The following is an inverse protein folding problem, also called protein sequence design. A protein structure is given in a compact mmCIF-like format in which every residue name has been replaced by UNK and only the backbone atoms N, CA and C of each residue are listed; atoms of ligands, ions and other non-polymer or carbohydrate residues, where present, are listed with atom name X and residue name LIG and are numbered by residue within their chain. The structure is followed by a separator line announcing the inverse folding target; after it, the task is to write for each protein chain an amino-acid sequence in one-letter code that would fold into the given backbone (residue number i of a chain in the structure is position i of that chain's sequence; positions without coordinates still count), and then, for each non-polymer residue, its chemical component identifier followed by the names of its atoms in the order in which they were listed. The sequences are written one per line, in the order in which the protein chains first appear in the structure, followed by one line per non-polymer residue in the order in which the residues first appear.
data_IF_949707548580
#
_entry.id   IF_949707548580
#
_cell.length_a   1.000
_cell.length_b   1.000
_cell.length_c   1.000
_cell.angle_alpha   90.00
_cell.angle_beta   90.00
_cell.angle_gamma   90.00
#
_symmetry.space_group_name_H-M   'P 1'
#
loop_
_entity.id
_entity.type
_entity.pdbx_description
1 polymer ?
#
# COMPACT_ATOMS: atom_id res chain seq x y z
N UNK A 1 -20.23 19.97 0.19
CA UNK A 1 -20.70 18.95 -1.34
C UNK A 1 -21.14 18.70 -2.32
N UNK A 2 -19.79 18.80 -3.12
CA UNK A 2 -19.62 19.55 -4.62
C UNK A 2 -20.09 18.12 -5.58
N UNK A 3 -21.38 18.35 -6.37
CA UNK A 3 -22.18 17.01 -7.19
C UNK A 3 -20.53 16.98 -8.09
N UNK A 4 -20.65 15.84 -7.98
CA UNK A 4 -19.80 15.20 -8.93
C UNK A 4 -20.46 15.38 -10.57
N UNK A 5 -19.59 16.40 -11.72
CA UNK A 5 -19.31 16.40 -12.98
C UNK A 5 -20.09 14.99 -13.65
N UNK A 6 -20.82 15.22 -14.24
CA UNK A 6 -21.74 14.05 -15.31
C UNK A 6 -20.51 13.30 -15.64
N UNK A 7 -19.36 13.94 -16.32
CA UNK A 7 -18.35 13.19 -17.03
C UNK A 7 -16.99 14.00 -16.63
N UNK A 8 -16.22 12.74 -16.53
CA UNK A 8 -14.52 13.35 -16.10
C UNK A 8 -13.60 12.44 -17.10
N UNK A 9 -12.59 13.39 -17.26
CA UNK A 9 -11.45 12.65 -18.47
C UNK A 9 -10.92 11.48 -18.15
N UNK A 10 -10.34 11.55 -16.54
CA UNK A 10 -10.13 9.67 -15.83
C UNK A 10 -10.74 9.55 -14.84
N UNK A 11 -11.59 8.51 -14.79
CA UNK A 11 -12.15 7.64 -13.48
C UNK A 11 -11.27 6.61 -13.18
N UNK A 12 -10.47 6.49 -11.99
CA UNK A 12 -10.02 5.70 -11.33
C UNK A 12 -10.73 4.88 -9.75
N UNK A 13 -10.52 3.89 -10.29
CA UNK A 13 -11.72 2.61 -9.82
C UNK A 13 -10.26 2.29 -8.16
N UNK A 14 -10.18 2.83 -6.82
CA UNK A 14 -9.18 2.59 -6.11
C UNK A 14 -8.64 3.78 -5.30
N UNK A 15 -8.91 4.15 -3.77
CA UNK A 15 -7.95 5.02 -3.53
C UNK A 15 -6.83 4.40 -2.68
N UNK A 16 -6.13 3.16 -2.94
CA UNK A 16 -4.56 2.79 -2.99
C UNK A 16 -3.36 3.43 -3.50
N UNK A 17 -1.98 3.60 -3.61
CA UNK A 17 -1.11 4.38 -3.51
C UNK A 17 -0.89 4.35 -5.04
N UNK A 18 -1.42 3.26 -5.72
CA UNK A 18 -1.27 3.39 -7.46
C UNK A 18 -2.58 4.34 -7.85
N UNK A 19 -3.66 4.62 -7.71
CA UNK A 19 -4.89 5.48 -7.80
C UNK A 19 -4.69 7.09 -7.38
N UNK A 20 -4.48 7.20 -5.43
CA UNK A 20 -4.43 8.32 -5.37
C UNK A 20 -2.84 8.79 -5.90
N UNK A 21 -1.59 8.31 -6.37
CA UNK A 21 -0.48 8.57 -7.45
C UNK A 21 -0.70 9.22 -8.44
N UNK A 22 -1.79 8.19 -9.32
CA UNK A 22 -2.33 8.62 -10.88
C UNK A 22 -3.46 9.79 -10.53
N UNK A 23 -4.09 9.79 -10.03
CA UNK A 23 -5.13 10.62 -9.56
C UNK A 23 -4.27 12.19 -9.58
N UNK A 24 -3.39 12.57 -8.65
CA UNK A 24 -2.71 13.49 -8.20
C UNK A 24 -1.45 13.90 -9.77
N UNK A 25 -1.05 12.58 -10.69
CA UNK A 25 -0.36 13.47 -11.89
C UNK A 25 -0.98 13.59 -12.69
N UNK A 26 -2.73 12.92 -13.52
CA UNK A 26 -3.26 13.34 -13.66
C UNK A 26 -3.84 15.19 -14.00
N UNK A 27 -4.30 14.95 -12.34
CA UNK A 27 -4.69 16.35 -12.33
C UNK A 27 -3.59 17.54 -11.96
N UNK A 28 -2.55 17.16 -11.96
CA UNK A 28 -1.25 18.36 -11.97
C UNK A 28 -0.55 18.37 -13.51
N UNK A 29 -1.34 17.24 -14.49
CA UNK A 29 -1.09 17.65 -15.51
C UNK A 29 -2.80 18.56 -16.20
N UNK A 30 -3.17 19.01 -15.52
CA UNK A 30 -4.57 20.14 -16.19
C UNK A 30 -5.67 18.99 -16.05
N UNK A 31 -5.45 17.57 -16.00
CA UNK A 31 -6.64 16.79 -16.36
C UNK A 31 -7.45 16.75 -15.10
N UNK A 32 -9.08 16.42 -15.70
CA UNK A 32 -10.05 15.87 -14.39
C UNK A 32 -9.87 14.44 -14.41
N UNK A 33 -9.39 14.15 -13.27
CA UNK A 33 -9.48 13.13 -12.54
C UNK A 33 -10.18 12.29 -11.17
N UNK A 34 -10.81 11.70 -11.18
CA UNK A 34 -11.91 11.16 -10.20
C UNK A 34 -11.19 9.77 -9.38
N UNK A 35 -10.81 9.74 -7.98
CA UNK A 35 -10.68 8.53 -7.53
C UNK A 35 -11.87 8.54 -6.61
N UNK A 36 -12.10 6.76 -7.17
CA UNK A 36 -13.13 6.37 -6.28
C UNK A 36 -13.11 5.50 -5.44
N UNK A 37 -13.08 5.45 -3.57
CA UNK A 37 -12.66 4.69 -2.83
C UNK A 37 -13.57 4.12 -1.86
N UNK A 38 -14.28 2.95 -1.53
CA UNK A 38 -15.12 2.19 -1.16
C UNK A 38 -14.77 2.45 0.48
N UNK A 39 -13.74 2.81 0.63
CA UNK A 39 -13.75 2.86 2.66
C UNK A 39 -13.83 4.36 2.85
N UNK A 40 -14.07 4.23 4.07
CA UNK A 40 -14.64 6.16 4.30
C UNK A 40 -13.29 6.45 5.04
N UNK A 41 -12.08 5.89 5.62
CA UNK A 41 -11.02 6.59 5.61
C UNK A 41 -9.73 5.23 5.26
N UNK A 42 -8.47 5.56 5.00
CA UNK A 42 -7.48 5.01 4.78
C UNK A 42 -6.89 4.06 5.71
N UNK A 43 -7.25 4.45 7.01
CA UNK A 43 -7.00 3.78 8.26
C UNK A 43 -7.40 2.29 8.20
N UNK A 44 -6.58 1.30 7.14
CA UNK A 44 -6.78 0.18 7.09
C UNK A 44 -4.93 -0.50 7.32
N UNK A 45 -5.14 -1.48 8.13
CA UNK A 45 -4.09 -2.27 8.88
C UNK A 45 -3.16 -2.60 7.58
N UNK A 46 -2.84 -1.69 6.43
CA UNK A 46 -2.15 -1.81 5.59
C UNK A 46 -0.54 -2.78 5.98
N UNK A 47 -0.11 -3.40 5.18
CA UNK A 47 1.28 -4.24 6.11
C UNK A 47 2.51 -3.44 5.21
N UNK A 48 2.22 -2.79 4.00
CA UNK A 48 3.27 -2.39 3.26
C UNK A 48 3.50 -1.36 3.26
N UNK A 49 4.41 -0.67 4.40
CA UNK A 49 4.36 0.42 5.04
C UNK A 49 6.11 0.90 4.80
N UNK A 50 6.45 0.92 3.98
CA UNK A 50 8.23 0.40 2.95
C UNK A 50 7.72 1.38 2.29
N UNK A 51 8.68 2.76 2.11
CA UNK A 51 8.89 3.65 0.71
C UNK A 51 10.23 3.76 0.51
N UNK A 52 10.40 3.13 -0.75
CA UNK A 52 11.84 2.73 -1.47
C UNK A 52 12.52 4.02 -2.01
N UNK A 53 13.86 4.46 -1.67
CA UNK A 53 14.51 5.35 -2.55
C UNK A 53 14.32 5.64 -3.90
N UNK A 54 14.03 5.05 -4.79
CA UNK A 54 13.31 5.10 -6.06
C UNK A 54 11.80 5.87 -5.76
N UNK A 55 10.91 5.43 -4.98
CA UNK A 55 9.32 6.13 -4.89
C UNK A 55 10.17 7.41 -4.23
N UNK A 56 10.96 7.52 -2.97
CA UNK A 56 11.17 8.91 -2.46
C UNK A 56 12.01 10.14 -3.47
N UNK A 57 12.72 9.46 -4.71
CA UNK A 57 13.55 9.91 -5.41
C UNK A 57 12.17 10.83 -6.58
N UNK A 58 10.97 9.82 -6.87
CA UNK A 58 9.43 10.09 -7.41
C UNK A 58 9.08 11.61 -6.92
N UNK A 59 8.82 11.53 -5.26
CA UNK A 59 8.77 12.26 -4.39
C UNK A 59 9.58 13.70 -4.47
N UNK A 60 10.50 13.61 -4.63
CA UNK A 60 11.56 14.55 -5.30
C UNK A 60 11.41 15.43 -6.12
N UNK A 61 11.19 14.59 -7.59
CA UNK A 61 10.95 15.35 -8.95
C UNK A 61 9.26 15.49 -8.61
N UNK A 62 8.34 15.15 -7.58
CA UNK A 62 7.32 15.80 -7.79
C UNK A 62 7.26 17.30 -6.68
N UNK A 63 8.52 17.61 -6.34
CA UNK A 63 8.43 18.87 -5.32
C UNK A 63 7.32 18.22 -3.83
N UNK A 64 7.65 17.14 -3.63
CA UNK A 64 6.81 17.03 -2.51
C UNK A 64 7.09 16.11 -1.68
N UNK A 65 8.54 15.30 -1.16
CA UNK A 65 9.43 15.22 -0.88
C UNK A 65 9.54 15.41 0.59
N UNK A 66 9.67 16.57 0.80
CA UNK A 66 10.78 17.77 2.19
C UNK A 66 9.10 17.68 2.88
N UNK A 67 7.75 17.68 2.61
CA UNK A 67 6.45 18.10 3.00
C UNK A 67 6.45 16.12 3.41
N UNK A 68 6.43 15.70 2.33
CA UNK A 68 6.51 14.23 3.35
C UNK A 68 7.28 13.70 4.25
N UNK A 69 8.64 14.07 4.11
CA UNK A 69 9.74 13.40 5.31
C UNK A 69 8.88 14.29 6.63
N UNK A 70 8.42 15.00 6.63
CA UNK A 70 7.89 15.70 8.04
C UNK A 70 6.86 15.09 8.61
N UNK A 71 6.16 14.14 8.04
CA UNK A 71 5.76 13.24 8.88
C UNK A 71 6.37 11.74 9.89
N UNK A 72 5.96 11.38 10.44
CA UNK A 72 6.37 11.00 11.31
C UNK A 72 6.92 10.00 10.74
N UNK A 73 8.33 9.28 10.95
CA UNK A 73 8.63 7.60 9.88
C UNK A 73 10.02 7.58 10.28
N UNK A 74 10.60 6.13 10.51
CA UNK A 74 11.63 5.82 10.54
C UNK A 74 12.49 5.45 9.35
N UNK A 75 13.88 6.51 9.60
CA UNK A 75 14.55 6.07 8.14
C UNK A 75 15.75 4.75 8.70
N UNK A 76 16.02 3.94 7.48
CA UNK A 76 16.79 3.03 7.41
C UNK A 76 18.10 2.80 6.44
N UNK A 77 19.40 2.94 6.42
CA UNK A 77 20.32 3.12 5.28
C UNK A 77 20.93 1.77 5.28
N UNK A 78 20.56 0.46 6.06
CA UNK A 78 21.33 -0.47 5.74
C UNK A 78 20.03 -1.38 6.55
N UNK A 79 19.81 -2.79 5.67
CA UNK A 79 19.33 -3.91 6.16
C UNK A 79 20.32 -4.82 6.75
N UNK A 80 20.18 -5.82 7.90
CA UNK A 80 20.68 -6.88 7.99
C UNK A 80 19.98 -7.96 8.39
N UNK A 81 20.09 -9.41 7.84
CA UNK A 81 19.50 -10.45 8.35
C UNK A 81 20.60 -11.41 9.31
N UNK A 82 19.82 -11.75 10.10
CA UNK A 82 20.88 -12.90 10.68
C UNK A 82 20.31 -14.88 10.31
N UNK A 83 21.13 -15.05 10.44
CA UNK A 83 21.07 -16.44 8.90
C UNK A 83 22.44 -17.53 10.26
N UNK A 84 21.30 -18.07 11.00
CA UNK A 84 22.23 -18.99 11.95
C UNK A 84 22.41 -17.90 13.05
N UNK A 85 23.84 -18.11 13.39
CA UNK A 85 24.44 -17.34 14.53
C UNK A 85 25.30 -16.26 13.50
N UNK A 86 24.79 -16.09 12.13
CA UNK A 86 25.77 -14.85 11.58
C UNK A 86 24.82 -13.81 11.07
N UNK A 87 25.47 -12.96 11.84
CA UNK A 87 24.86 -11.34 11.09
C UNK A 87 25.71 -10.77 9.31
N UNK A 88 24.61 -10.98 8.62
CA UNK A 88 25.28 -10.57 7.19
C UNK A 88 24.14 -9.34 6.48
N UNK A 89 24.95 -8.34 5.88
CA UNK A 89 23.77 -8.03 5.62
C UNK A 89 23.51 -7.92 4.23
N UNK A 90 22.36 -7.22 4.02
CA UNK A 90 21.27 -7.69 3.36
C UNK A 90 21.33 -6.71 1.42
N UNK A 91 20.99 -5.41 2.74
CA UNK A 91 21.19 -3.95 1.79
C UNK A 91 21.60 -2.92 2.76
N UNK A 92 22.47 -2.02 1.74
CA UNK A 92 23.03 -1.24 1.67
C UNK A 92 22.66 0.28 0.65
N UNK A 93 21.98 0.85 1.22
CA UNK A 93 20.96 1.78 0.60
C UNK A 93 21.68 3.19 0.10
N UNK A 94 22.94 3.46 1.14
CA UNK A 94 23.69 4.25 1.22
C UNK A 94 24.58 4.58 -0.08
N UNK A 95 24.96 3.68 -1.07
CA UNK A 95 25.51 3.63 -2.30
C UNK A 95 24.54 3.90 -3.53
N UNK A 96 23.08 4.25 -3.20
CA UNK A 96 22.35 4.39 -4.53
C UNK A 96 22.34 5.76 -5.01
N UNK A 97 21.89 5.76 -6.13
CA UNK A 97 22.48 7.20 -6.73
C UNK A 97 20.77 8.02 -6.71
N UNK A 98 20.21 8.54 -6.05
CA UNK A 98 18.85 8.58 -5.70
C UNK A 98 19.37 10.01 -4.43
N UNK A 99 18.19 11.23 -4.07
CA UNK A 99 18.18 12.03 -3.06
C UNK A 99 18.45 11.52 -1.78
N UNK A 100 17.23 10.61 -1.52
CA UNK A 100 17.27 9.53 0.05
C UNK A 100 17.97 8.33 -0.48
N UNK A 101 19.43 8.53 0.38
CA UNK A 101 19.45 7.07 0.54
C UNK A 101 19.29 5.96 1.57
N UNK A 102 18.14 5.55 1.99
CA UNK A 102 17.42 5.79 2.62
C UNK A 102 15.98 4.82 2.41
N UNK A 103 15.52 3.56 3.55
CA UNK A 103 14.08 3.61 2.66
C UNK A 103 13.48 4.44 4.33
N UNK A 104 12.08 4.61 3.93
CA UNK A 104 11.06 4.86 4.58
C UNK A 104 10.36 3.79 5.23
N UNK A 105 10.01 3.63 7.05
CA UNK A 105 8.99 2.82 6.84
C UNK A 105 7.98 4.46 8.16
N UNK A 106 6.56 4.52 7.16
CA UNK A 106 5.42 4.88 7.33
C UNK A 106 4.68 4.82 7.43
N UNK A 107 3.51 4.51 8.22
CA UNK A 107 2.00 3.90 8.04
C UNK A 107 1.47 4.62 6.54
N UNK A 108 0.77 3.45 5.78
CA UNK A 108 0.43 3.39 4.24
C UNK A 108 -0.66 4.67 4.60
N UNK A 109 -1.82 5.17 5.68
CA UNK A 109 -2.40 5.93 5.59
C UNK A 109 -2.02 7.44 5.46
N UNK A 110 -1.01 7.11 6.43
CA UNK A 110 -0.33 9.49 6.56
C UNK A 110 0.76 9.20 4.86
N UNK A 111 0.94 8.02 4.10
CA UNK A 111 1.34 8.32 2.91
C UNK A 111 -0.20 8.73 1.93
N UNK A 112 -0.98 8.34 1.94
CA UNK A 112 -2.30 8.63 1.42
C UNK A 112 -2.98 9.55 1.58
N UNK A 113 -2.97 10.15 2.81
CA UNK A 113 -3.53 11.33 3.38
C UNK A 113 -2.53 12.47 2.74
N UNK A 114 -1.29 12.02 2.58
CA UNK A 114 -0.58 13.08 2.26
C UNK A 114 -0.43 13.48 0.86
N UNK A 115 -1.03 12.18 0.13
CA UNK A 115 -1.16 12.70 -1.54
C UNK A 115 -2.59 12.90 -1.31
N UNK A 116 -3.46 12.68 -1.10
CA UNK A 116 -4.60 13.10 -0.70
C UNK A 116 -4.48 14.79 -1.11
N UNK A 117 -4.19 15.06 0.26
CA UNK A 117 -3.63 16.71 0.49
C UNK A 117 -3.11 17.79 -0.48
N UNK A 118 -2.31 16.76 -1.39
CA UNK A 118 -0.72 17.33 -2.01
C UNK A 118 -2.35 17.09 -3.60
N UNK A 119 -2.59 16.62 -3.81
CA UNK A 119 -3.52 16.35 -5.01
C UNK A 119 -4.95 17.36 -5.13
N UNK A 120 -5.64 17.79 -4.10
CA UNK A 120 -6.72 18.38 -3.66
C UNK A 120 -5.90 20.04 -3.98
N UNK A 121 -4.61 20.23 -4.12
CA UNK A 121 -4.11 21.70 -4.77
C UNK A 121 -4.15 21.42 -6.07
N UNK A 122 -4.96 20.77 -6.83
CA UNK A 122 -5.21 20.86 -8.25
C UNK A 122 -6.66 20.66 -8.56
N UNK A 123 -7.58 22.10 -8.90
CA UNK A 123 -8.60 22.04 -9.50
C UNK A 123 -9.28 20.92 -9.83
N UNK A 124 -8.45 20.23 -11.03
CA UNK A 124 -8.96 18.94 -11.55
C UNK A 124 -9.06 17.80 -11.51
N UNK A 125 -8.60 17.25 -9.74
CA UNK A 125 -8.65 16.22 -8.58
C UNK A 125 -9.98 16.38 -7.89
N UNK A 126 -10.72 15.59 -7.97
CA UNK A 126 -11.72 14.93 -7.33
C UNK A 126 -11.57 13.52 -6.66
N UNK A 127 -11.14 13.11 -5.02
CA UNK A 127 -11.37 11.80 -4.42
C UNK A 127 -13.17 11.81 -3.58
N UNK A 128 -13.17 10.68 -4.05
CA UNK A 128 -14.88 9.90 -3.50
C UNK A 128 -14.81 9.06 -2.65
N UNK A 129 -14.32 9.26 -0.85
CA UNK A 129 -14.70 7.91 -0.30
C UNK A 129 -16.14 7.51 -0.39
N UNK A 130 -16.17 6.23 0.51
CA UNK A 130 -17.44 5.64 0.55
C UNK A 130 -18.44 5.44 -0.58
N UNK A 131 -17.55 5.16 -1.31
CA UNK A 131 -17.98 5.44 -3.15
C UNK A 131 -17.43 3.76 -3.56
N UNK A 132 -18.01 2.93 -4.00
CA UNK A 132 -17.64 1.70 -4.48
C UNK A 132 -17.88 1.73 -6.26
N UNK A 133 -16.40 1.25 -6.85
CA UNK A 133 -16.90 0.57 -7.99
C UNK A 133 -17.68 -0.77 -8.26
N UNK A 134 -18.82 -0.77 -8.87
CA UNK A 134 -19.20 -2.08 -8.46
C UNK A 134 -19.35 -2.72 -10.28
N UNK A 135 -19.01 -1.90 -11.18
CA UNK A 135 -19.05 -2.22 -11.96
C UNK A 135 -18.26 -1.29 -13.75
N UNK A 136 -18.14 -2.04 -14.57
CA UNK A 136 -17.57 -1.00 -16.31
C UNK A 136 -19.41 -0.59 -16.51
N UNK A 137 -19.06 0.68 -16.97
CA UNK A 137 -20.06 1.20 -18.14
C UNK A 137 -19.92 0.57 -19.41
N UNK A 138 -20.61 0.05 -19.94
CA UNK A 138 -19.84 -0.32 -21.39
C UNK A 138 -21.23 -0.33 -22.86
N UNK A 139 -21.15 0.99 -23.58
CA UNK A 139 -21.74 1.15 -24.60
C UNK A 139 -21.02 0.56 -26.49
N UNK A 140 -21.37 -0.15 -26.99
CA UNK A 140 -20.97 -0.43 -28.23
C UNK A 140 -19.67 -0.95 -28.12
N UNK A 141 -19.56 -2.14 -26.84
CA UNK A 141 -18.10 -2.56 -26.79
C UNK A 141 -17.09 -1.46 -26.52
N UNK A 142 -17.12 -0.09 -26.04
CA UNK A 142 -16.32 0.47 -25.20
C UNK A 142 -16.57 0.92 -23.78
N UNK A 143 -15.72 0.73 -23.12
CA UNK A 143 -15.81 1.24 -21.33
C UNK A 143 -16.01 2.62 -21.98
N UNK A 144 -16.81 3.28 -21.43
CA UNK A 144 -17.19 4.44 -21.11
C UNK A 144 -17.76 5.08 -19.84
N UNK A 145 -17.42 4.50 -18.62
CA UNK A 145 -17.52 5.01 -17.30
C UNK A 145 -17.58 3.93 -16.53
N UNK A 146 -17.93 4.22 -15.55
CA UNK A 146 -18.00 2.97 -14.20
C UNK A 146 -19.62 3.06 -13.17
N UNK A 147 -20.30 2.18 -13.07
CA UNK A 147 -21.01 1.86 -12.02
C UNK A 147 -20.67 1.90 -11.05
N UNK A 148 -21.44 2.41 -9.72
CA UNK A 148 -20.82 2.98 -8.83
C UNK A 148 -21.88 3.03 -7.38
N UNK A 149 -22.00 2.18 -6.78
CA UNK A 149 -21.99 2.26 -5.12
C UNK A 149 -22.11 3.20 -4.06
N UNK A 150 -23.01 4.06 -3.79
CA UNK A 150 -22.71 5.33 -2.75
C UNK A 150 -23.74 4.79 -1.85
N UNK A 151 -23.62 5.73 -0.43
CA UNK A 151 -24.68 5.89 0.25
C UNK A 151 -25.80 5.97 0.05
N UNK A 152 -26.19 7.01 -1.07
CA UNK A 152 -27.34 7.22 -1.54
C UNK A 152 -28.19 6.33 -2.43
N UNK A 153 -27.43 5.68 -2.78
CA UNK A 153 -27.61 4.11 -3.71
C UNK A 153 -26.89 4.24 -4.66
N UNK A 154 -27.34 3.25 -5.99
CA UNK A 154 -26.28 2.80 -7.12
C UNK A 154 -26.21 4.30 -7.73
N UNK A 155 -25.94 4.65 -8.94
CA UNK A 155 -25.04 5.71 -9.81
C UNK A 155 -24.18 5.34 -11.14
N UNK A 156 -24.33 6.19 -11.85
CA UNK A 156 -23.52 6.06 -12.78
C UNK A 156 -22.48 7.23 -12.93
N UNK A 157 -20.97 7.14 -13.41
CA UNK A 157 -19.99 7.95 -13.47
C UNK A 157 -19.51 7.58 -14.70
N UNK A 158 -19.96 8.74 -15.97
CA UNK A 158 -18.83 8.65 -17.38
C UNK A 158 -17.80 9.15 -17.31
N UNK A 159 -16.66 8.74 -18.01
CA UNK A 159 -15.46 8.93 -17.73
C UNK A 159 -14.81 8.81 -19.88
N UNK A 160 -14.10 9.36 -19.93
CA UNK A 160 -13.22 9.20 -21.67
C UNK A 160 -11.88 8.12 -20.92
N UNK A 161 -11.09 7.91 -20.21
CA UNK A 161 -10.68 6.54 -19.42
C UNK A 161 -11.23 6.12 -17.73
N UNK A 162 -11.03 4.92 -18.25
CA UNK A 162 -11.25 4.12 -16.73
C UNK A 162 -10.04 3.37 -16.56
N UNK A 163 -9.64 3.80 -15.25
CA UNK A 163 -8.86 2.75 -14.86
C UNK A 163 -8.37 2.11 -13.46
N UNK A 164 -8.56 0.77 -13.56
CA UNK A 164 -8.86 -0.44 -12.68
C UNK A 164 -7.11 -0.04 -11.19
N UNK A 165 -7.57 0.36 -10.22
CA UNK A 165 -6.63 0.43 -9.30
C UNK A 165 -7.38 -0.19 -8.12
N UNK A 166 -7.97 -1.34 -8.11
CA UNK A 166 -8.82 -1.55 -7.32
C UNK A 166 -8.09 -2.81 -6.43
N UNK A 167 -6.88 -3.39 -6.74
CA UNK A 167 -6.33 -4.11 -6.32
C UNK A 167 -6.45 -5.30 -6.58
N UNK A 168 -5.50 -6.36 -6.18
CA UNK A 168 -5.33 -8.04 -6.22
C UNK A 168 -6.88 -8.58 -6.64
N UNK A 169 -7.91 -8.44 -6.01
CA UNK A 169 -9.41 -8.68 -6.35
C UNK A 169 -9.86 -7.98 -7.00
N UNK A 170 -8.99 -7.23 -8.58
CA UNK A 170 -9.64 -5.81 -9.00
C UNK A 170 -11.43 -7.19 -9.65
N UNK A 171 -12.46 -6.37 -9.82
CA UNK A 171 -13.73 -6.99 -10.40
C UNK A 171 -13.29 -6.23 -11.34
N UNK A 172 -12.83 -4.98 -11.82
CA UNK A 172 -12.50 -4.35 -13.44
C UNK A 172 -11.88 -5.07 -14.17
N UNK A 173 -10.94 -5.43 -13.84
CA UNK A 173 -9.75 -6.27 -14.38
C UNK A 173 -10.40 -7.56 -15.00
N UNK A 174 -11.69 -8.17 -13.81
CA UNK A 174 -11.85 -9.55 -14.57
C UNK A 174 -13.47 -9.36 -15.51
N UNK A 175 -14.31 -8.05 -15.58
CA UNK A 175 -15.02 -7.94 -16.41
C UNK A 175 -14.50 -6.45 -17.80
N UNK A 176 -12.95 -6.46 -17.43
CA UNK A 176 -12.77 -6.00 -18.61
C UNK A 176 -11.39 -7.10 -19.69
N UNK A 177 -12.22 -8.56 -19.39
CA UNK A 177 -11.90 -9.86 -19.95
C UNK A 177 -10.17 -10.11 -20.03
N UNK A 178 -9.38 -9.11 -18.65
CA UNK A 178 -7.74 -9.20 -18.78
C UNK A 178 -7.68 -9.93 -17.37
N UNK A 179 -6.96 -11.19 -18.08
CA UNK A 179 -6.88 -12.37 -17.03
C UNK A 179 -5.51 -12.29 -16.17
N UNK A 180 -5.55 -12.47 -15.10
CA UNK A 180 -4.33 -12.35 -14.18
C UNK A 180 -3.54 -14.22 -14.41
N UNK A 181 -2.17 -13.80 -14.45
CA UNK A 181 -1.34 -14.90 -14.05
C UNK A 181 -0.97 -15.86 -12.56
N UNK A 182 -1.80 -16.36 -12.13
CA UNK A 182 -1.19 -16.53 -11.09
C UNK A 182 -0.28 -17.91 -10.45
N UNK A 183 0.74 -17.30 -10.56
CA UNK A 183 1.95 -18.11 -9.86
C UNK A 183 2.26 -18.53 -8.41
N UNK A 184 1.00 -18.11 -7.87
CA UNK A 184 1.02 -18.66 -6.43
C UNK A 184 2.02 -18.12 -5.52
N UNK A 185 2.41 -17.82 -4.00
CA UNK A 185 3.75 -17.96 -3.25
C UNK A 185 3.45 -18.90 -2.10
N UNK A 186 4.78 -19.49 -2.07
CA UNK A 186 5.13 -20.66 -1.37
C UNK A 186 4.89 -20.35 0.07
N UNK A 187 4.40 -19.33 0.62
CA UNK A 187 4.48 -19.31 2.25
C UNK A 187 2.94 -18.04 2.16
N UNK A 188 2.81 -18.35 3.62
CA UNK A 188 1.96 -16.99 4.48
C UNK A 188 3.02 -15.98 5.30
N UNK A 189 2.05 -15.28 6.29
CA UNK A 189 2.67 -14.09 6.83
C UNK A 189 2.17 -14.32 8.16
N UNK A 190 2.37 -14.58 9.50
CA UNK A 190 1.50 -14.34 10.46
C UNK A 190 1.88 -13.00 10.80
N UNK A 191 1.12 -11.50 11.05
CA UNK A 191 1.83 -10.56 11.66
C UNK A 191 1.13 -10.17 13.04
N UNK A 192 2.06 -9.92 13.61
CA UNK A 192 1.70 -9.44 14.99
C UNK A 192 2.64 -8.96 15.47
N UNK A 193 2.45 -7.71 16.91
CA UNK A 193 3.08 -6.87 17.62
C UNK A 193 3.64 -7.27 18.93
N UNK A 194 5.17 -7.28 19.39
CA UNK A 194 5.72 -7.49 20.56
C UNK A 194 6.15 -5.96 21.13
N UNK A 195 6.11 -5.86 22.40
CA UNK A 195 6.24 -4.70 23.02
C UNK A 195 7.95 -4.59 23.06
N UNK A 196 8.55 -3.51 22.65
CA UNK A 196 9.97 -3.23 22.88
C UNK A 196 10.37 -3.01 24.48
N UNK A 197 11.15 -3.99 24.60
CA UNK A 197 11.82 -3.55 26.18
C UNK A 197 13.08 -2.64 25.50
N UNK A 198 13.31 -1.59 27.32
CA UNK A 198 13.96 -0.70 26.97
C UNK A 198 15.45 -0.65 26.77
N UNK A 199 15.77 -2.13 26.93
CA UNK A 199 17.12 -2.31 26.00
C UNK A 199 17.37 -2.97 24.58
N UNK A 200 16.36 -2.96 24.07
CA UNK A 200 16.24 -3.56 22.56
C UNK A 200 17.02 -2.12 21.65
N UNK A 201 18.30 -2.58 21.34
CA UNK A 201 18.82 -1.52 21.02
C UNK A 201 18.84 -1.67 19.13
N UNK A 202 17.48 -3.01 19.20
CA UNK A 202 17.71 -3.90 17.46
C UNK A 202 17.40 -2.46 16.47
N UNK A 203 17.81 -3.09 15.22
CA UNK A 203 17.70 -2.80 13.77
C UNK A 203 16.39 -3.62 13.45
N UNK A 204 15.89 -2.89 12.36
CA UNK A 204 14.80 -3.86 11.71
C UNK A 204 16.20 -5.32 11.19
N UNK A 205 15.61 -5.88 11.20
CA UNK A 205 16.61 -7.80 10.88
C UNK A 205 14.94 -8.58 10.85
N UNK A 206 15.84 -9.74 9.76
CA UNK A 206 14.97 -10.55 9.28
C UNK A 206 16.23 -12.17 9.66
N UNK A 207 15.42 -12.46 10.36
CA UNK A 207 16.12 -13.79 11.11
C UNK A 207 15.91 -15.01 10.46
N UNK A 208 16.69 -16.06 9.53
CA UNK A 208 16.27 -16.94 8.71
C UNK A 208 17.17 -18.10 9.52
N UNK A 209 16.16 -18.95 9.94
CA UNK A 209 16.58 -20.24 10.11
C UNK A 209 16.12 -21.43 9.32
N UNK A 210 16.23 -22.66 9.11
CA UNK A 210 15.93 -23.68 8.38
C UNK A 210 14.49 -23.96 8.67
N UNK A 211 13.42 -23.81 7.23
CA UNK A 211 12.06 -23.41 7.46
C UNK A 211 11.50 -22.26 8.05
N UNK A 212 11.84 -21.42 8.56
CA UNK A 212 11.42 -20.16 9.58
C UNK A 212 12.23 -18.49 9.36
N UNK A 213 11.31 -17.92 8.94
CA UNK A 213 12.04 -16.45 8.44
C UNK A 213 11.21 -15.68 9.53
N UNK A 214 11.65 -14.66 10.40
CA UNK A 214 10.93 -14.01 11.12
C UNK A 214 11.45 -12.04 10.98
N UNK A 215 10.76 -11.39 11.00
CA UNK A 215 11.47 -9.98 10.08
C UNK A 215 10.78 -9.49 11.11
N UNK A 216 11.39 -8.11 11.78
CA UNK A 216 11.41 -7.75 13.04
C UNK A 216 11.28 -6.35 12.07
N UNK A 217 10.11 -5.19 12.46
CA UNK A 217 10.22 -3.95 11.81
C UNK A 217 10.08 -2.89 13.43
N UNK A 218 10.80 -2.14 13.13
CA UNK A 218 11.05 -0.65 14.60
C UNK A 218 9.68 -0.10 13.74
N UNK A 219 9.22 -0.17 14.90
CA UNK A 219 7.95 0.80 14.95
C UNK A 219 8.13 1.64 16.07
N UNK A 220 9.29 2.01 17.15
CA UNK A 220 9.49 2.94 17.99
C UNK A 220 8.88 2.56 19.34
N UNK A 221 7.77 2.59 20.01
CA UNK A 221 6.79 1.84 20.99
C UNK A 221 7.24 0.11 20.92
N UNK A 222 6.45 -0.16 19.38
CA UNK A 222 7.12 -1.61 19.78
C UNK A 222 7.31 -2.04 18.42
N UNK A 223 7.56 -3.82 17.93
CA UNK A 223 8.10 -4.22 16.88
C UNK A 223 6.86 -4.67 16.04
N UNK A 224 7.23 -4.46 14.82
CA UNK A 224 5.59 -5.14 13.90
C UNK A 224 6.41 -6.35 13.53
N UNK A 225 6.08 -7.34 14.13
CA UNK A 225 6.49 -9.01 13.80
C UNK A 225 5.56 -9.61 11.93
N UNK A 226 6.76 -10.45 11.25
CA UNK A 226 5.94 -10.83 10.37
C UNK A 226 6.51 -12.58 10.14
N UNK A 227 5.79 -13.58 10.92
CA UNK A 227 6.88 -14.32 11.08
C UNK A 227 6.08 -15.82 9.92
N UNK A 228 6.84 -15.81 8.70
CA UNK A 228 6.98 -16.68 7.27
C UNK A 228 6.50 -17.85 7.48
N UNK A 229 5.48 -18.61 7.55
CA UNK A 229 4.80 -19.84 7.48
C UNK A 229 5.20 -20.46 5.90
N UNK A 230 5.28 -21.88 5.65
CA UNK A 230 4.83 -22.44 4.70
C UNK A 230 3.03 -22.27 4.61
N UNK A 231 3.15 -22.16 3.20
CA UNK A 231 1.42 -21.79 2.48
C UNK A 231 0.48 -22.97 3.34
N UNK A 232 -0.43 -22.33 3.59
CA UNK A 232 -1.39 -23.35 4.43
C UNK A 232 -1.15 -23.73 5.64
N UNK A 233 0.00 -23.63 5.96
CA UNK A 233 0.36 -23.97 7.77
C UNK A 233 -0.63 -23.58 8.68
N UNK A 234 -1.37 -22.12 8.43
CA UNK A 234 -2.18 -21.76 9.39
C UNK A 234 -2.89 -22.54 10.13
N UNK A 235 -3.91 -23.39 9.77
CA UNK A 235 -4.39 -24.23 10.50
C UNK A 235 -4.01 -24.70 11.41
N UNK A 236 -3.12 -25.64 11.20
CA UNK A 236 -2.12 -26.20 12.18
C UNK A 236 -1.45 -25.79 13.22
N UNK A 237 -0.57 -24.51 12.94
CA UNK A 237 0.34 -23.31 13.54
C UNK A 237 -1.09 -22.94 14.66
N UNK A 238 -2.38 -22.58 13.92
CA UNK A 238 -3.51 -22.13 15.34
C UNK A 238 -4.19 -23.29 16.21
N UNK A 239 -4.47 -24.89 16.02
CA UNK A 239 -4.59 -25.31 16.84
C UNK A 239 -3.26 -25.72 17.71
N UNK A 240 -2.56 -25.59 17.69
CA UNK A 240 -1.54 -25.95 18.48
C UNK A 240 -1.21 -24.77 19.35
N UNK A 241 -2.19 -23.41 19.39
CA UNK A 241 -2.16 -22.47 20.27
C UNK A 241 -1.24 -21.72 20.65
N UNK A 242 -1.65 -20.34 20.97
CA UNK A 242 -0.70 -18.83 21.53
C UNK A 242 0.96 -19.55 22.17
N UNK A 243 0.53 -20.45 23.46
CA UNK A 243 1.67 -21.24 24.35
C UNK A 243 3.05 -21.77 23.46
N UNK A 244 2.71 -22.56 22.33
CA UNK A 244 2.86 -23.21 21.35
C UNK A 244 3.71 -21.97 20.03
N UNK A 245 3.35 -21.04 20.22
CA UNK A 245 3.52 -20.37 19.48
C UNK A 245 4.52 -19.45 19.65
N UNK A 246 4.51 -18.72 20.56
CA UNK A 246 5.55 -18.18 21.91
C UNK A 246 6.60 -19.02 22.07
N UNK A 247 6.81 -20.31 22.23
CA UNK A 247 7.94 -21.32 21.91
C UNK A 247 8.59 -21.37 20.46
N UNK A 248 8.04 -20.83 19.30
CA UNK A 248 8.79 -20.74 18.35
C UNK A 248 8.98 -19.85 17.62
N UNK A 249 8.63 -18.31 18.56
CA UNK A 249 8.82 -17.28 18.17
C UNK A 249 10.37 -16.86 19.26
N UNK A 250 10.37 -17.39 21.07
CA UNK A 250 11.66 -16.80 21.51
C UNK A 250 12.49 -17.48 20.63
#
# INVERSE_FOLDING_TARGET
MTRAPTSVQCCIAGGGPAGMMLGLLLARAGLTALVLEKHADFLRDFRGDTIHPSTLEVMHELGLLDGLLKLPHQEVRELAAQVGEVIVPVADFTHLPTRCRFLVFMPQWDFLDFLAAAAARYPGFSLRMQTEVTGLLEESGRVVGVQVMTEAGPVTVRADLVVAADGRHSLLRAQAGLHAEELGAPMDVLWFRLTRGRQDQGRTMGRFDAGQIFVMIDRGEYWQCGYVIPKGAYDRIREGGLPAFRERVA
#
